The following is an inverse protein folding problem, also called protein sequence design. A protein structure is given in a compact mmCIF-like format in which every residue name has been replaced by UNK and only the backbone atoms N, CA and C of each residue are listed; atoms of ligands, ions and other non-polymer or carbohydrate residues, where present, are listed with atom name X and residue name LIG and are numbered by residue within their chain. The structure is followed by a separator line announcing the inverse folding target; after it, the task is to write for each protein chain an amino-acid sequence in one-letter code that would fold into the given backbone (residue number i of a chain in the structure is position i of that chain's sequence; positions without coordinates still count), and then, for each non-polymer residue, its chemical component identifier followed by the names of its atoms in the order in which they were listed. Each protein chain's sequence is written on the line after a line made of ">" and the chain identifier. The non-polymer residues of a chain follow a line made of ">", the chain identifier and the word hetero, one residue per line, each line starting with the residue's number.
data_IF_640938058208
#
_entry.id   IF_640938058208
#
_cell.length_a   1.000
_cell.length_b   1.000
_cell.length_c   1.000
_cell.angle_alpha   90.00
_cell.angle_beta   90.00
_cell.angle_gamma   90.00
#
_symmetry.space_group_name_H-M   'P 1'
#
loop_
_entity.id
_entity.type
_entity.pdbx_description
1 polymer ?
#
# COMPACT_ATOMS: atom_id res chain seq x y z
N UNK A 1 -14.90 1.40 31.10
CA UNK A 1 -14.24 0.21 30.42
C UNK A 1 -12.89 -0.33 30.66
N UNK A 2 -12.83 -1.25 30.94
CA UNK A 2 -12.10 -1.97 31.70
C UNK A 2 -10.85 -1.92 31.38
N UNK A 3 -9.57 -1.22 31.77
CA UNK A 3 -8.36 -1.21 31.66
C UNK A 3 -7.07 -2.06 32.02
N UNK A 4 -7.69 -3.40 31.61
CA UNK A 4 -6.38 -4.83 31.42
C UNK A 4 -7.25 -5.72 30.86
N UNK A 5 -7.71 -5.70 29.45
CA UNK A 5 -7.14 -6.35 28.82
C UNK A 5 -6.03 -6.48 28.32
N UNK A 6 -4.74 -7.36 28.45
CA UNK A 6 -3.46 -7.61 27.74
C UNK A 6 -3.59 -7.91 26.35
N UNK A 7 -4.15 -7.35 25.14
CA UNK A 7 -4.10 -7.39 24.05
C UNK A 7 -3.02 -7.92 23.49
N UNK A 8 -2.77 -9.32 22.59
CA UNK A 8 -1.47 -9.62 21.78
C UNK A 8 -1.50 -8.79 20.74
N UNK A 9 -0.41 -8.89 20.00
CA UNK A 9 0.01 -7.63 18.82
C UNK A 9 -0.65 -7.77 17.37
N UNK A 10 -0.94 -9.10 17.35
CA UNK A 10 -2.02 -9.01 16.18
C UNK A 10 -3.76 -8.43 16.69
N UNK A 11 -4.35 -8.65 17.45
CA UNK A 11 -5.02 -8.25 17.94
C UNK A 11 -5.26 -6.52 18.09
N UNK A 12 -4.00 -5.93 18.53
CA UNK A 12 -3.60 -4.27 18.83
C UNK A 12 -3.49 -4.06 16.97
N UNK A 13 -3.39 -4.76 16.42
CA UNK A 13 -3.12 -4.68 14.91
C UNK A 13 -4.76 -4.81 14.30
N UNK A 14 -5.34 -5.74 14.91
CA UNK A 14 -6.93 -5.58 14.32
C UNK A 14 -7.91 -4.86 14.95
N UNK A 15 -7.20 -4.01 15.91
CA UNK A 15 -8.17 -2.53 16.56
C UNK A 15 -7.62 -1.58 15.68
N UNK A 16 -6.53 -1.32 15.18
CA UNK A 16 -5.38 -0.10 14.65
C UNK A 16 -6.58 -0.16 13.24
N UNK A 17 -6.32 -1.34 12.32
CA UNK A 17 -7.23 -1.25 11.00
C UNK A 17 -8.51 -0.99 11.62
N UNK A 18 -9.61 -1.59 12.32
CA UNK A 18 -10.96 -2.03 12.52
C UNK A 18 -11.45 -0.30 12.94
N UNK A 19 -10.56 0.29 13.95
CA UNK A 19 -11.55 1.53 14.83
C UNK A 19 -10.44 2.54 14.47
N UNK A 20 -9.24 3.01 14.16
CA UNK A 20 -8.37 4.12 13.78
C UNK A 20 -8.73 3.98 12.44
N UNK A 21 -8.14 3.18 11.70
CA UNK A 21 -9.05 3.39 9.88
C UNK A 21 -10.09 3.35 9.84
N UNK A 22 -10.94 2.34 10.38
CA UNK A 22 -12.27 2.40 10.09
C UNK A 22 -12.55 1.09 9.01
N UNK A 23 -11.46 -0.11 8.89
CA UNK A 23 -11.55 -1.18 8.28
C UNK A 23 -13.32 -2.08 8.47
N UNK A 24 -13.39 -2.51 7.47
CA UNK A 24 -14.82 -3.79 8.03
C UNK A 24 -13.98 -5.20 8.25
N UNK A 25 -14.05 -5.59 8.81
CA UNK A 25 -13.94 -7.06 9.35
C UNK A 25 -14.96 -8.39 8.07
N UNK A 26 -14.16 -9.07 7.42
CA UNK A 26 -14.93 -9.99 6.06
C UNK A 26 -14.51 -11.46 6.41
N UNK A 27 -14.33 -12.01 7.43
CA UNK A 27 -14.36 -13.29 7.65
C UNK A 27 -12.59 -13.45 8.30
N UNK A 28 -12.40 -14.58 8.87
CA UNK A 28 -11.71 -15.16 9.25
C UNK A 28 -11.13 -16.46 8.44
N UNK A 29 -9.60 -16.75 8.61
CA UNK A 29 -9.35 -18.25 8.48
C UNK A 29 -7.95 -18.46 9.49
N UNK A 30 -8.01 -19.22 9.96
CA UNK A 30 -6.48 -19.44 10.95
C UNK A 30 -6.30 -18.39 11.48
N UNK A 31 -5.02 -17.92 11.48
CA UNK A 31 -4.24 -16.74 12.21
C UNK A 31 -4.19 -15.34 11.41
N UNK A 32 -5.44 -15.64 10.24
CA UNK A 32 -5.82 -13.93 9.70
C UNK A 32 -7.12 -14.22 9.58
N UNK A 33 -7.36 -12.28 9.52
CA UNK A 33 -8.55 -11.66 9.55
C UNK A 33 -8.40 -11.02 8.13
N UNK A 34 -9.49 -11.15 6.95
CA UNK A 34 -9.69 -10.39 6.01
C UNK A 34 -10.64 -9.33 6.45
N UNK A 35 -9.87 -7.94 6.10
CA UNK A 35 -10.18 -6.80 6.17
C UNK A 35 -10.76 -5.81 4.53
N UNK A 36 -11.17 -5.09 4.70
CA UNK A 36 -11.54 -4.16 3.49
C UNK A 36 -11.90 -2.53 4.07
N UNK A 37 -11.52 -1.81 3.04
CA UNK A 37 -11.84 -0.61 3.01
C UNK A 37 -13.15 -0.61 2.37
N UNK A 38 -14.14 0.82 3.07
CA UNK A 38 -15.37 0.53 2.84
C UNK A 38 -16.41 0.86 1.30
N UNK A 39 -15.53 1.29 0.11
CA UNK A 39 -15.93 1.31 -0.89
C UNK A 39 -14.59 -0.15 -1.70
N UNK A 40 -14.07 -0.88 -1.46
CA UNK A 40 -13.30 -1.81 -2.21
C UNK A 40 -15.03 -2.61 -2.45
N UNK A 41 -15.01 -3.08 -3.74
CA UNK A 41 -15.28 -4.45 -4.58
C UNK A 41 -15.32 -5.73 -4.32
N UNK A 42 -14.00 -5.29 -3.70
CA UNK A 42 -13.85 -7.04 -3.70
C UNK A 42 -13.99 -7.62 -2.02
N UNK A 43 -13.90 -8.82 -2.33
CA UNK A 43 -13.89 -9.44 -0.55
C UNK A 43 -13.09 -8.60 0.31
N UNK A 44 -11.61 -8.30 0.17
CA UNK A 44 -10.84 -7.94 1.25
C UNK A 44 -9.97 -7.00 0.45
N UNK A 45 -9.21 -5.63 0.91
CA UNK A 45 -7.98 -4.74 0.85
C UNK A 45 -7.32 -5.28 1.58
N UNK A 46 -6.96 -5.82 2.66
CA UNK A 46 -6.18 -5.88 3.84
C UNK A 46 -6.54 -7.93 4.31
N UNK A 47 -5.43 -8.72 4.18
CA UNK A 47 -5.58 -9.75 5.13
C UNK A 47 -4.07 -9.50 5.90
N UNK A 48 -4.79 -9.87 7.68
CA UNK A 48 -3.80 -9.39 8.69
C UNK A 48 -3.89 -10.57 9.09
N UNK A 49 -2.39 -11.16 9.26
CA UNK A 49 -2.01 -12.93 9.63
C UNK A 49 -1.23 -12.09 11.14
N UNK A 50 -1.36 -12.99 12.13
CA UNK A 50 -0.79 -13.19 13.36
C UNK A 50 0.48 -13.80 12.78
N UNK A 51 1.97 -13.10 13.31
CA UNK A 51 3.23 -13.83 12.59
C UNK A 51 3.93 -13.26 13.25
N UNK A 52 5.33 -13.60 13.84
CA UNK A 52 6.35 -13.68 14.79
C UNK A 52 7.12 -12.03 14.42
N UNK A 53 7.29 -11.60 13.54
CA UNK A 53 7.70 -10.72 12.84
C UNK A 53 6.83 -9.63 12.06
N UNK A 54 6.89 -8.57 12.31
CA UNK A 54 6.10 -7.52 11.33
C UNK A 54 6.46 -7.59 9.53
N UNK A 55 5.79 -6.93 8.70
CA UNK A 55 6.22 -6.68 7.17
C UNK A 55 4.83 -6.83 6.46
N UNK A 56 5.17 -6.66 5.37
CA UNK A 56 4.17 -7.23 3.62
C UNK A 56 4.54 -8.37 3.78
N UNK A 57 3.48 -9.78 3.99
CA UNK A 57 3.80 -10.69 3.62
C UNK A 57 3.95 -11.13 2.11
N UNK A 58 2.89 -10.52 1.23
CA UNK A 58 2.34 -10.32 -0.53
C UNK A 58 1.72 -9.20 -0.70
N UNK A 59 1.67 -9.09 -1.64
CA UNK A 59 0.80 -8.05 -2.23
C UNK A 59 0.33 -8.44 -3.77
N UNK A 60 -0.76 -8.16 -4.05
CA UNK A 60 -1.77 -9.12 -5.07
C UNK A 60 -1.91 -8.18 -5.76
N UNK A 61 -2.05 -7.93 -7.24
CA UNK A 61 -2.15 -7.82 -8.51
C UNK A 61 -3.52 -7.78 -9.25
N UNK A 62 -4.54 -7.25 -9.63
CA UNK A 62 -5.60 -8.11 -10.52
C UNK A 62 -4.93 -7.70 -11.75
N UNK A 63 -5.40 -8.25 -12.43
CA UNK A 63 -4.81 -8.45 -13.86
C UNK A 63 -6.30 -7.56 -14.57
N UNK A 64 -6.50 -7.12 -15.55
CA UNK A 64 -7.33 -6.37 -16.14
C UNK A 64 -8.69 -7.50 -16.89
N UNK A 65 -7.91 -8.23 -17.60
CA UNK A 65 -8.55 -9.53 -17.57
C UNK A 65 -7.90 -11.27 -17.58
N UNK A 66 -8.82 -12.06 -17.77
CA UNK A 66 -8.21 -13.25 -17.39
C UNK A 66 -6.76 -13.42 -19.11
N UNK A 67 -6.70 -12.64 -20.24
CA UNK A 67 -5.80 -12.93 -21.27
C UNK A 67 -4.48 -12.02 -20.50
N UNK A 68 -4.74 -10.93 -19.96
CA UNK A 68 -3.53 -10.06 -19.52
C UNK A 68 -3.29 -10.72 -18.12
N UNK A 69 -4.05 -11.17 -17.50
CA UNK A 69 -2.92 -12.31 -16.13
C UNK A 69 -1.97 -13.36 -17.02
N UNK A 70 -2.75 -13.96 -17.96
CA UNK A 70 -2.00 -15.17 -18.67
C UNK A 70 -0.79 -14.66 -19.66
N UNK A 71 -1.21 -13.60 -19.87
CA UNK A 71 0.10 -12.55 -20.72
C UNK A 71 1.03 -11.97 -19.62
N UNK A 72 1.09 -11.63 -18.55
CA UNK A 72 1.87 -11.74 -17.54
C UNK A 72 2.57 -12.74 -16.36
N UNK A 73 1.89 -13.41 -16.64
CA UNK A 73 2.25 -14.96 -16.16
C UNK A 73 3.56 -15.40 -16.99
N UNK A 74 3.38 -15.92 -18.46
CA UNK A 74 4.51 -15.88 -18.91
C UNK A 74 5.36 -15.13 -19.44
N UNK A 75 5.29 -13.31 -18.73
CA UNK A 75 6.56 -12.39 -18.83
C UNK A 75 7.63 -13.27 -17.62
N UNK A 76 6.58 -13.55 -16.31
CA UNK A 76 7.33 -13.83 -15.44
C UNK A 76 7.87 -14.63 -15.16
N UNK A 77 7.26 -15.66 -15.90
CA UNK A 77 8.22 -17.02 -16.67
C UNK A 77 9.14 -16.58 -17.20
N UNK A 78 9.30 -15.91 -18.20
CA UNK A 78 10.55 -15.79 -19.19
C UNK A 78 11.11 -14.85 -18.06
N UNK A 79 11.31 -13.77 -16.80
CA UNK A 79 11.76 -13.00 -16.74
C UNK A 79 12.77 -14.22 -15.47
N UNK A 80 12.64 -15.33 -15.11
CA UNK A 80 12.53 -16.54 -14.67
C UNK A 80 11.90 -16.10 -12.74
N UNK A 81 11.13 -15.30 -12.23
CA UNK A 81 10.45 -14.72 -10.88
C UNK A 81 9.54 -15.25 -10.79
N UNK A 82 9.24 -16.38 -11.22
CA UNK A 82 7.69 -17.42 -11.16
C UNK A 82 8.00 -18.32 -9.94
N UNK A 83 7.26 -18.27 -9.15
CA UNK A 83 7.12 -19.64 -7.66
C UNK A 83 6.23 -20.32 -8.54
N UNK A 84 4.96 -20.20 -8.91
CA UNK A 84 3.67 -21.22 -9.61
C UNK A 84 2.30 -20.66 -9.35
N UNK A 85 1.84 -21.41 -9.71
CA UNK A 85 0.06 -21.32 -9.15
C UNK A 85 -0.15 -21.73 -8.08
N UNK A 86 -1.35 -20.83 -6.92
CA UNK A 86 -1.53 -21.61 -6.08
C UNK A 86 -3.05 -20.90 -5.87
N UNK A 87 -3.96 -21.77 -4.85
CA UNK A 87 -4.91 -21.36 -4.69
C UNK A 87 -5.14 -19.74 -4.07
N UNK A 88 -6.15 -19.42 -4.24
CA UNK A 88 -6.51 -17.87 -4.06
C UNK A 88 -6.98 -18.13 -2.13
N UNK A 89 -6.94 -16.74 -1.80
CA UNK A 89 -7.39 -16.52 -0.67
C UNK A 89 -8.90 -16.20 -0.49
N UNK A 90 -9.84 -16.25 0.54
CA UNK A 90 -11.02 -16.26 0.42
C UNK A 90 -11.71 -14.90 -0.65
N UNK A 91 -12.10 -15.04 -1.75
CA UNK A 91 -13.25 -14.51 -2.50
C UNK A 91 -12.50 -14.53 -3.75
N UNK A 92 -11.52 -14.85 -3.77
CA UNK A 92 -9.87 -14.25 -4.34
C UNK A 92 -9.60 -16.00 -5.12
N UNK A 93 -10.07 -15.88 -6.67
CA UNK A 93 -10.05 -17.39 -7.58
C UNK A 93 -8.14 -17.63 -7.82
N UNK A 94 -8.11 -18.69 -8.56
CA UNK A 94 -6.52 -19.18 -8.81
C UNK A 94 -5.50 -17.71 -9.18
N UNK A 95 -4.48 -17.67 -8.16
CA UNK A 95 -3.27 -16.93 -8.02
C UNK A 95 -1.92 -17.48 -8.15
N UNK A 96 -1.30 -16.50 -9.31
CA UNK A 96 0.22 -16.89 -10.00
C UNK A 96 0.84 -15.81 -9.05
N UNK A 97 1.70 -16.81 -8.31
CA UNK A 97 2.70 -16.22 -7.19
C UNK A 97 3.94 -16.29 -7.82
N UNK A 98 4.88 -14.89 -7.71
CA UNK A 98 6.24 -14.75 -7.68
C UNK A 98 6.65 -14.01 -6.74
N UNK A 99 8.15 -13.19 -7.15
CA UNK A 99 8.88 -12.34 -6.53
C UNK A 99 9.50 -11.54 -7.43
N UNK A 100 9.62 -10.25 -7.01
CA UNK A 100 10.38 -9.07 -7.75
C UNK A 100 11.78 -9.25 -7.32
N UNK A 101 12.84 -8.58 -8.50
CA UNK A 101 13.91 -8.53 -8.01
C UNK A 101 14.63 -8.41 -7.19
N UNK A 102 13.80 -7.74 -5.73
CA UNK A 102 14.30 -7.74 -4.50
C UNK A 102 13.49 -8.98 -3.48
N UNK A 103 13.11 -9.30 -4.09
CA UNK A 103 12.30 -10.40 -3.05
C UNK A 103 11.14 -10.25 -2.76
N UNK A 104 10.51 -9.42 -2.95
CA UNK A 104 9.07 -8.98 -2.42
C UNK A 104 8.09 -10.39 -2.91
N UNK A 105 7.20 -11.17 -2.09
CA UNK A 105 6.24 -11.49 -2.59
C UNK A 105 5.39 -11.14 -3.17
N UNK A 106 4.64 -11.34 -4.56
CA UNK A 106 3.59 -10.79 -5.04
C UNK A 106 2.78 -12.07 -5.76
N UNK A 107 1.22 -11.94 -5.92
CA UNK A 107 0.05 -12.72 -6.55
C UNK A 107 0.01 -11.88 -7.91
N UNK A 108 -0.72 -12.87 -8.82
CA UNK A 108 -1.74 -11.85 -9.79
C UNK A 108 -2.57 -13.02 -10.05
N UNK A 109 -3.90 -12.32 -10.11
CA UNK A 109 -5.14 -12.74 -10.11
C UNK A 109 -5.68 -11.84 -11.27
N UNK A 110 -7.10 -12.60 -11.55
CA UNK A 110 -8.18 -11.83 -12.21
C UNK A 110 -9.70 -11.97 -11.46
N UNK A 111 -10.21 -13.56 -11.38
CA UNK A 111 -11.34 -13.97 -10.79
C UNK A 111 -11.71 -13.56 -9.03
N UNK A 112 -12.40 -12.77 -8.87
CA UNK A 112 -12.32 -12.08 -7.47
C UNK A 112 -14.31 -12.16 -7.31
N UNK A 113 -14.25 -12.38 -6.19
CA UNK A 113 -16.10 -12.53 -5.76
C UNK A 113 -16.03 -10.80 -5.97
N UNK A 114 -17.49 -10.19 -5.94
CA UNK A 114 -18.15 -9.27 -6.22
C UNK A 114 -18.42 -9.33 -4.65
N UNK A 115 -18.37 -7.97 -3.83
CA UNK A 115 -18.47 -7.97 -2.23
C UNK A 115 -19.73 -7.96 -2.18
N UNK A 116 -21.41 -8.68 -1.66
CA UNK A 116 -22.51 -8.55 -1.38
C UNK A 116 -22.44 -8.20 0.23
N UNK A 117 -22.79 -6.63 0.51
CA UNK A 117 -22.85 -6.62 1.97
C UNK A 117 -24.23 -7.42 3.00
N UNK A 118 -23.76 -7.57 3.61
CA UNK A 118 -25.07 -8.39 4.66
C UNK A 118 -25.79 -6.66 5.12
N UNK A 119 -27.22 -7.28 5.19
CA UNK A 119 -28.17 -6.20 5.01
C UNK A 119 -27.73 -5.05 6.39
N UNK A 120 -27.48 -4.96 7.23
CA UNK A 120 -26.84 -3.84 8.42
C UNK A 120 -25.88 -2.96 7.57
N UNK A 121 -25.16 -3.40 6.35
CA UNK A 121 -23.89 -2.47 5.74
C UNK A 121 -24.31 -2.69 4.33
N UNK A 122 -25.63 -2.61 4.04
CA UNK A 122 -26.23 -1.98 2.58
C UNK A 122 -26.07 -0.61 2.59
N UNK A 123 -25.55 -0.13 1.32
CA UNK A 123 -25.56 0.99 1.57
C UNK A 123 -26.62 1.67 0.60
N UNK A 124 -26.89 2.92 1.16
CA UNK A 124 -28.17 3.51 0.34
C UNK A 124 -27.90 3.77 -1.10
N UNK A 125 -26.47 4.19 -1.34
CA UNK A 125 -26.32 4.33 -2.38
C UNK A 125 -25.47 3.09 -3.23
N UNK A 126 -26.30 2.93 -4.92
CA UNK A 126 -26.21 1.80 -5.40
C UNK A 126 -24.34 1.88 -6.26
N UNK A 127 -24.21 2.56 -6.08
CA UNK A 127 -22.73 2.49 -6.64
C UNK A 127 -21.60 2.55 -5.30
N UNK A 128 -22.39 2.03 -4.32
CA UNK A 128 -20.85 2.02 -3.42
C UNK A 128 -21.04 0.39 -2.64
N UNK A 129 -20.23 0.03 -2.77
CA UNK A 129 -19.29 -1.41 -2.04
C UNK A 129 -20.41 -1.73 -0.26
N UNK A 130 -20.63 -0.36 0.44
CA UNK A 130 -21.02 -0.84 1.52
C UNK A 130 -21.32 0.28 2.44
N UNK A 131 -22.46 0.98 3.16
CA UNK A 131 -22.60 1.89 4.06
C UNK A 131 -21.42 2.35 4.91
N UNK A 132 -21.50 3.51 4.38
CA UNK A 132 -20.23 4.18 5.21
C UNK A 132 -20.28 3.51 6.71
N UNK A 133 -19.13 3.45 6.88
CA UNK A 133 -19.19 2.68 8.45
C UNK A 133 -18.80 4.10 9.60
N UNK A 134 -19.14 5.28 9.15
CA UNK A 134 -18.85 6.26 10.50
C UNK A 134 -18.32 5.78 11.60
N UNK A 135 -16.96 5.31 11.73
CA UNK A 135 -15.93 4.96 12.59
C UNK A 135 -14.47 5.50 12.13
N UNK A 136 -14.03 5.59 13.47
CA UNK A 136 -12.72 5.76 13.21
C UNK A 136 -12.48 7.19 11.49
N UNK A 137 -11.68 6.60 10.93
CA UNK A 137 -10.76 7.55 9.70
C UNK A 137 -11.87 7.21 8.44
N UNK A 138 -12.27 5.87 8.80
CA UNK A 138 -13.55 5.51 7.71
C UNK A 138 -12.88 5.64 5.89
N UNK A 139 -11.60 5.17 6.25
CA UNK A 139 -10.74 5.22 4.85
C UNK A 139 -11.34 4.08 3.26
N UNK A 140 -11.57 4.66 2.66
CA UNK A 140 -12.78 4.25 0.89
C UNK A 140 -11.75 3.25 0.78
N UNK A 141 -10.13 3.57 0.22
CA UNK A 141 -9.59 2.56 -0.48
C UNK A 141 -8.55 2.06 -0.15
N UNK A 142 -7.69 0.93 -0.05
CA UNK A 142 -6.28 1.02 -0.63
C UNK A 142 -6.22 1.57 -1.53
N UNK A 143 -4.56 1.98 -1.34
CA UNK A 143 -4.23 3.23 -2.97
C UNK A 143 -2.86 3.01 -2.94
N UNK A 144 -1.75 2.22 -2.47
CA UNK A 144 0.05 2.04 -2.79
C UNK A 144 0.19 1.38 -1.66
N UNK A 145 1.36 0.68 -2.44
CA UNK A 145 2.33 0.05 -1.52
C UNK A 145 3.88 0.36 -1.92
N UNK A 146 4.62 1.06 -1.02
CA UNK A 146 5.68 1.55 -0.99
C UNK A 146 6.85 0.29 -0.50
N UNK A 147 7.91 0.03 -1.08
CA UNK A 147 8.90 -0.93 -0.33
C UNK A 147 10.51 -0.56 -0.57
N UNK A 148 11.00 -1.24 0.30
CA UNK A 148 12.58 -0.35 0.47
C UNK A 148 13.22 -2.10 -0.35
N UNK A 149 13.59 -1.26 -1.21
CA UNK A 149 14.73 -2.13 -1.63
C UNK A 149 16.00 -1.67 -2.15
N UNK A 150 17.46 -2.88 -1.69
CA UNK A 150 18.23 -2.21 -1.64
C UNK A 150 19.38 -1.64 -3.29
N UNK A 151 18.13 -2.10 -4.37
CA UNK A 151 18.26 -1.34 -5.65
C UNK A 151 17.17 -0.65 -6.03
N UNK A 152 16.36 0.03 -6.42
CA UNK A 152 14.74 0.36 -6.99
C UNK A 152 15.16 0.34 -8.48
N UNK A 153 15.95 0.64 -8.86
CA UNK A 153 15.92 0.57 -10.31
C UNK A 153 15.60 -0.66 -11.52
N UNK A 154 16.28 -1.71 -10.64
CA UNK A 154 15.62 -3.48 -11.63
C UNK A 154 14.12 -3.27 -10.58
N UNK A 155 13.78 -3.22 -9.94
CA UNK A 155 12.63 -3.54 -9.65
C UNK A 155 11.40 -2.59 -10.10
N UNK A 156 11.92 -1.17 -10.96
CA UNK A 156 10.90 -0.09 -11.09
C UNK A 156 11.17 -0.62 -12.90
N UNK A 157 12.12 -1.27 -13.46
CA UNK A 157 12.01 -2.13 -14.87
C UNK A 157 11.32 -3.36 -14.83
N UNK A 158 11.55 -3.97 -13.68
CA UNK A 158 10.61 -5.40 -13.44
C UNK A 158 9.10 -4.78 -13.71
N UNK A 159 8.94 -4.22 -12.81
CA UNK A 159 7.40 -3.55 -12.97
C UNK A 159 6.81 -2.95 -14.33
N UNK A 160 7.82 -1.88 -14.99
CA UNK A 160 7.52 -1.78 -16.32
C UNK A 160 7.74 -2.33 -17.60
N UNK A 161 8.36 -3.56 -17.38
CA UNK A 161 9.11 -4.63 -18.62
C UNK A 161 7.82 -5.42 -18.54
N UNK A 162 8.07 -6.01 -17.47
CA UNK A 162 7.56 -7.65 -17.30
C UNK A 162 6.40 -7.12 -16.83
N UNK A 163 5.27 -6.38 -15.82
CA UNK A 163 4.36 -6.50 -15.33
C UNK A 163 3.23 -5.61 -16.18
N UNK A 164 3.94 -4.30 -16.99
CA UNK A 164 3.47 -3.86 -17.67
C UNK A 164 3.26 -2.73 -17.31
N UNK A 165 3.35 -1.50 -16.08
CA UNK A 165 3.01 -1.02 -15.10
C UNK A 165 3.89 0.57 -15.99
N UNK A 166 4.20 1.51 -15.18
CA UNK A 166 5.05 2.78 -15.87
C UNK A 166 5.36 3.87 -15.07
N UNK A 167 6.65 4.32 -14.68
CA UNK A 167 7.06 5.18 -14.36
C UNK A 167 6.41 6.37 -14.57
N UNK A 168 6.15 7.17 -13.33
CA UNK A 168 5.15 8.56 -13.59
C UNK A 168 6.10 9.28 -13.02
N UNK A 169 6.77 9.11 -11.68
CA UNK A 169 7.85 9.65 -10.91
C UNK A 169 9.31 8.95 -10.56
N UNK A 170 10.17 9.85 -10.87
CA UNK A 170 11.36 9.14 -9.87
C UNK A 170 12.53 10.28 -9.23
N UNK A 171 13.65 9.70 -8.39
CA UNK A 171 14.36 10.09 -7.90
C UNK A 171 15.71 9.44 -8.50
N UNK A 172 16.55 10.48 -9.53
CA UNK A 172 18.01 10.14 -9.89
C UNK A 172 18.99 10.81 -9.17
N UNK A 173 19.98 10.54 -9.01
CA UNK A 173 21.13 10.72 -7.73
C UNK A 173 21.85 11.22 -9.08
N UNK A 174 23.29 12.19 -8.48
CA UNK A 174 24.32 13.16 -9.19
C UNK A 174 25.08 11.79 -9.59
N UNK A 175 25.02 10.41 -9.01
CA UNK A 175 26.03 9.50 -9.28
C UNK A 175 25.64 8.69 -10.66
N UNK A 176 23.97 9.07 -10.71
CA UNK A 176 23.23 8.51 -11.51
C UNK A 176 22.32 7.61 -11.30
N UNK A 177 22.34 6.93 -10.30
CA UNK A 177 21.72 5.99 -9.47
C UNK A 177 19.98 6.30 -9.29
N UNK A 178 19.13 5.45 -9.53
CA UNK A 178 17.74 5.78 -9.13
C UNK A 178 17.42 5.61 -7.87
N UNK A 179 16.72 6.42 -6.69
CA UNK A 179 16.64 5.98 -5.29
C UNK A 179 15.03 5.87 -5.23
N UNK A 180 14.30 6.39 -5.93
CA UNK A 180 13.45 5.67 -5.62
C UNK A 180 12.47 5.72 -6.96
N UNK A 181 11.51 5.32 -7.63
CA UNK A 181 10.69 5.16 -8.24
C UNK A 181 8.83 5.12 -8.26
N UNK A 182 8.29 5.85 -8.76
CA UNK A 182 6.76 5.22 -8.26
C UNK A 182 6.04 5.28 -9.78
N UNK A 183 5.43 4.12 -9.66
CA UNK A 183 4.60 3.09 -10.80
C UNK A 183 3.14 3.12 -10.69
N UNK A 184 2.80 3.20 -11.96
CA UNK A 184 1.33 2.95 -12.03
C UNK A 184 0.42 1.90 -12.83
N UNK A 185 -0.32 1.29 -13.03
CA UNK A 185 -0.75 0.55 -14.15
C UNK A 185 -2.31 1.27 -15.08
N UNK A 186 -2.77 2.47 -14.36
CA UNK A 186 -3.94 2.91 -14.77
C UNK A 186 -3.45 4.55 -14.61
N UNK A 187 -5.13 5.32 -14.54
CA UNK A 187 -5.18 6.76 -14.21
C UNK A 187 -4.13 7.11 -13.16
N UNK A 188 -4.91 6.63 -12.06
CA UNK A 188 -3.88 6.69 -10.73
C UNK A 188 -2.34 6.84 -10.81
N UNK A 189 -1.60 8.53 -9.95
CA UNK A 189 -0.44 8.68 -10.19
C UNK A 189 0.64 7.48 -9.76
N UNK A 190 0.77 6.43 -9.17
CA UNK A 190 1.35 5.63 -8.76
C UNK A 190 0.31 4.08 -7.71
N UNK A 191 0.70 3.34 -8.12
CA UNK A 191 0.48 1.86 -7.18
C UNK A 191 1.43 1.94 -6.84
N UNK A 192 2.59 1.41 -7.00
CA UNK A 192 3.83 0.95 -6.48
C UNK A 192 4.98 1.83 -6.32
N UNK A 193 5.60 1.85 -5.50
CA UNK A 193 6.35 2.72 -4.65
C UNK A 193 8.17 1.53 -4.65
N UNK A 194 8.88 2.02 -5.01
CA UNK A 194 10.48 1.38 -4.31
C UNK A 194 11.55 2.86 -4.37
N UNK A 195 11.54 2.72 -2.60
CA UNK A 195 12.41 3.00 -1.97
C UNK A 195 13.63 2.88 -1.95
N UNK A 196 15.10 3.61 -2.14
CA UNK A 196 16.11 2.78 -1.56
C UNK A 196 16.21 2.61 0.31
N UNK A 197 16.44 1.30 0.56
CA UNK A 197 16.86 1.01 1.80
C UNK A 197 18.20 1.24 2.30
N UNK A 198 18.38 2.49 2.94
CA UNK A 198 19.41 2.60 3.39
C UNK A 198 20.42 1.40 4.66
N UNK A 199 19.65 0.90 5.05
CA UNK A 199 19.97 -0.44 5.60
C UNK A 199 20.42 -1.45 4.91
N UNK A 200 20.08 -1.24 3.89
CA UNK A 200 21.29 -2.39 2.78
C UNK A 200 20.38 -3.84 2.50
N UNK A 201 19.06 -3.85 3.48
CA UNK A 201 18.69 -5.23 3.29
C UNK A 201 17.45 -5.35 2.38
N UNK A 202 17.00 -6.37 1.24
CA UNK A 202 15.75 -6.65 0.58
C UNK A 202 14.57 -7.11 1.23
N UNK A 203 13.47 -7.04 0.50
CA UNK A 203 12.19 -7.51 0.73
C UNK A 203 11.48 -6.62 2.16
N UNK A 204 11.81 -5.25 1.92
CA UNK A 204 10.93 -4.62 3.32
C UNK A 204 10.08 -3.77 2.77
N UNK A 205 8.99 -3.75 3.03
CA UNK A 205 8.24 -2.73 3.74
C UNK A 205 8.59 -1.18 3.72
N UNK A 206 8.10 -0.44 3.30
CA UNK A 206 7.98 0.66 3.61
C UNK A 206 7.06 1.42 4.12
N UNK A 207 5.99 1.05 3.63
CA UNK A 207 4.60 1.51 4.24
C UNK A 207 3.54 0.73 3.05
N UNK A 208 2.33 0.71 3.37
CA UNK A 208 1.07 0.62 3.01
C UNK A 208 -0.13 1.89 3.35
N UNK A 209 -0.38 1.79 2.45
CA UNK A 209 -1.12 3.65 1.79
C UNK A 209 -3.01 3.47 1.93
N UNK A 210 -3.58 4.03 2.51
CA UNK A 210 -4.49 4.18 2.70
C UNK A 210 -5.42 5.38 2.20
N UNK A 211 -6.59 5.71 1.44
CA UNK A 211 -7.17 6.90 1.09
C UNK A 211 -8.70 7.28 1.78
N UNK A 212 -8.43 8.07 2.64
CA UNK A 212 -9.75 8.39 3.00
C UNK A 212 -10.73 9.58 1.29
N UNK A 213 -11.65 10.05 2.38
CA UNK A 213 -12.32 11.02 0.85
C UNK A 213 -11.70 12.48 0.58
N UNK A 214 -11.56 12.75 1.49
CA UNK A 214 -10.94 14.28 1.73
C UNK A 214 -9.80 14.23 2.51
N UNK A 215 -8.83 15.58 2.66
CA UNK A 215 -7.55 15.80 3.16
C UNK A 215 -8.04 15.97 4.75
N UNK A 216 -9.64 17.21 4.90
CA UNK A 216 -9.82 16.92 5.88
C UNK A 216 -10.12 15.47 6.58
N UNK A 217 -10.07 14.77 5.93
CA UNK A 217 -10.14 13.19 6.67
C UNK A 217 -8.25 13.02 7.67
N UNK A 218 -7.56 13.16 6.84
CA UNK A 218 -6.02 13.07 7.36
C UNK A 218 -5.72 14.04 8.48
N UNK A 219 -6.24 15.11 8.67
CA UNK A 219 -6.41 16.10 9.51
C UNK A 219 -7.42 15.53 11.05
N UNK A 220 -8.54 15.10 10.57
CA UNK A 220 -8.88 14.02 11.81
C UNK A 220 -8.71 13.37 12.13
N UNK A 221 -7.93 12.25 11.20
CA UNK A 221 -6.90 10.78 11.87
C UNK A 221 -5.93 11.36 12.81
N UNK A 222 -4.89 12.58 12.60
CA UNK A 222 -4.06 12.74 13.53
C UNK A 222 -4.66 13.12 14.81
N UNK A 223 -5.95 13.84 14.72
CA UNK A 223 -6.83 14.34 16.11
C UNK A 223 -7.39 12.25 16.53
N UNK A 224 -7.69 11.19 15.62
CA UNK A 224 -7.65 10.45 16.45
C UNK A 224 -6.93 9.16 16.86
N UNK A 225 -5.28 9.72 15.72
CA UNK A 225 -4.04 8.89 16.41
C UNK A 225 -3.43 9.44 17.51
N UNK A 226 -3.51 11.04 17.54
CA UNK A 226 -2.97 11.69 18.81
C UNK A 226 -4.39 10.85 20.29
N UNK A 227 -5.31 11.22 20.24
CA UNK A 227 -6.84 10.20 21.67
C UNK A 227 -6.80 9.08 21.87
N UNK A 228 -5.66 8.00 20.59
CA UNK A 228 -5.23 6.72 21.00
C UNK A 228 -4.04 6.38 21.22
N UNK A 229 -3.21 7.58 21.11
CA UNK A 229 -1.69 7.09 21.04
C UNK A 229 -1.27 6.25 20.28
N UNK A 230 -1.69 6.55 18.92
CA UNK A 230 -0.91 6.13 18.09
C UNK A 230 0.37 6.87 17.77
N UNK A 231 1.43 6.51 17.33
CA UNK A 231 2.78 6.94 17.27
C UNK A 231 2.17 7.82 15.64
N UNK A 232 2.48 9.17 15.43
CA UNK A 232 2.23 9.92 14.58
C UNK A 232 3.94 9.72 14.11
N UNK A 233 4.59 9.60 12.85
CA UNK A 233 5.82 9.71 12.59
C UNK A 233 6.12 11.08 11.67
N UNK A 234 4.91 11.30 11.13
CA UNK A 234 5.29 12.79 10.68
C UNK A 234 3.88 12.86 9.74
N UNK A 235 3.78 14.35 9.12
CA UNK A 235 2.40 14.56 9.23
C UNK A 235 1.51 15.04 9.78
N UNK A 236 0.48 15.77 9.39
CA UNK A 236 -0.09 15.69 7.92
C UNK A 236 0.40 16.81 7.36
N UNK A 237 1.06 16.26 5.92
CA UNK A 237 1.94 17.50 5.00
C UNK A 237 1.31 17.22 3.44
N UNK A 238 2.34 17.76 2.47
CA UNK A 238 2.24 17.25 1.08
C UNK A 238 3.27 16.91 0.70
N UNK A 239 3.73 15.93 -0.28
CA UNK A 239 4.82 14.90 -1.11
C UNK A 239 4.93 16.61 -2.21
N UNK A 240 6.32 16.69 -2.48
CA UNK A 240 6.34 17.05 -3.64
C UNK A 240 6.07 16.53 -4.87
N UNK A 241 6.77 15.02 -4.71
CA UNK A 241 7.13 14.17 -5.52
C UNK A 241 5.46 13.69 -5.62
N UNK A 242 4.77 13.19 -6.96
CA UNK A 242 3.31 12.87 -7.17
C UNK A 242 2.25 14.15 -6.57
N UNK A 243 2.84 14.82 -5.41
CA UNK A 243 1.90 16.07 -4.77
C UNK A 243 0.89 15.40 -3.73
N UNK A 244 0.56 14.00 -2.87
CA UNK A 244 -0.02 13.36 -2.07
C UNK A 244 0.14 14.43 -0.81
N UNK A 245 -1.13 14.43 -0.26
CA UNK A 245 -1.10 14.97 1.27
C UNK A 245 -1.50 13.68 1.75
N UNK A 246 -0.46 13.78 2.56
CA UNK A 246 -0.06 12.57 3.51
C UNK A 246 0.00 12.72 5.01
N UNK A 247 0.10 11.80 5.91
CA UNK A 247 -0.36 11.09 7.47
C UNK A 247 0.75 9.81 7.49
N UNK A 248 2.28 9.94 8.20
CA UNK A 248 2.28 8.68 7.97
C UNK A 248 2.35 8.61 10.08
N UNK A 249 1.56 6.84 10.25
CA UNK A 249 1.65 6.93 11.35
C UNK A 249 1.86 4.99 11.50
N UNK A 250 2.25 4.50 12.93
CA UNK A 250 3.22 3.46 12.90
C UNK A 250 1.85 2.71 13.70
N UNK A 251 1.27 1.63 12.85
CA UNK A 251 0.34 0.44 13.51
C UNK A 251 0.60 0.00 14.73
N UNK A 252 -0.19 -0.80 15.93
CA UNK A 252 0.82 -1.62 17.07
C UNK A 252 1.99 -2.24 16.73
N UNK A 253 1.52 -3.13 15.43
CA UNK A 253 2.48 -4.13 14.86
C UNK A 253 4.26 -3.41 14.26
N UNK A 254 4.26 -2.31 14.24
CA UNK A 254 5.50 -1.20 13.86
C UNK A 254 5.30 -1.11 12.30
N UNK A 255 4.47 -1.74 11.81
CA UNK A 255 4.15 -1.75 10.32
C UNK A 255 4.10 0.13 10.25
N UNK A 256 4.63 1.12 9.39
CA UNK A 256 4.45 1.94 8.42
C UNK A 256 3.08 2.04 7.68
N UNK A 257 2.35 3.22 8.09
CA UNK A 257 0.57 2.99 7.57
C UNK A 257 0.88 4.90 6.71
N UNK A 258 0.26 4.96 5.74
CA UNK A 258 0.05 5.81 5.14
C UNK A 258 -1.61 6.53 5.08
N UNK A 259 -2.07 7.26 5.32
CA UNK A 259 -3.22 8.28 5.01
C UNK A 259 -3.01 9.00 4.20
N UNK A 260 -3.07 9.01 2.52
CA UNK A 260 -2.97 9.25 1.95
C UNK A 260 -4.34 10.33 0.72
N UNK A 261 -3.73 11.51 0.14
CA UNK A 261 -4.93 11.93 -0.62
C UNK A 261 -4.15 12.61 -2.03
N UNK A 262 -4.05 12.00 -3.26
CA UNK A 262 -3.60 13.09 -3.96
C UNK A 262 -4.78 13.98 -4.48
N UNK A 263 -5.74 14.35 -4.22
CA UNK A 263 -6.60 15.15 -4.55
C UNK A 263 -7.19 15.02 -5.70
N UNK A 264 -6.81 15.81 -6.68
CA UNK A 264 -7.76 15.41 -8.34
C UNK A 264 -6.31 14.76 -9.32
N UNK A 265 -4.82 14.90 -8.92
CA UNK A 265 -4.04 14.24 -9.58
C UNK A 265 -4.22 13.07 -10.35
N UNK A 266 -3.96 13.05 -11.74
CA UNK A 266 -4.24 11.81 -12.46
C UNK A 266 -3.08 11.87 -13.22
N UNK A 267 -2.91 10.52 -13.89
CA UNK A 267 -1.99 10.47 -14.87
C UNK A 267 -2.85 10.36 -16.28
N UNK A 268 -3.51 10.74 -16.96
CA UNK A 268 -4.22 11.17 -18.50
C UNK A 268 -3.26 10.67 -19.74
N UNK A 269 -2.10 11.59 -19.90
CA UNK A 269 -1.78 11.39 -21.16
C UNK A 269 -1.39 9.73 -21.22
N UNK A 270 -1.86 9.17 -22.08
CA UNK A 270 -1.22 7.62 -22.82
C UNK A 270 0.26 7.68 -22.76
N UNK A 271 1.03 8.62 -23.24
CA UNK A 271 2.76 8.75 -23.65
C UNK A 271 3.21 9.98 -22.08
N UNK A 272 2.59 9.67 -21.05
CA UNK A 272 3.15 10.59 -20.18
C UNK A 272 4.76 10.49 -19.72
N UNK A 273 5.64 11.19 -19.86
CA UNK A 273 6.83 11.42 -19.63
C UNK A 273 7.01 11.28 -18.09
N UNK A 274 8.51 10.36 -17.91
CA UNK A 274 8.66 10.46 -16.34
C UNK A 274 9.30 11.80 -15.62
N UNK A 275 8.93 12.16 -14.57
CA UNK A 275 9.37 13.77 -14.33
C UNK A 275 10.65 12.73 -13.42
N UNK A 276 11.87 13.69 -13.51
CA UNK A 276 12.62 13.03 -12.60
C UNK A 276 13.35 14.25 -11.94
N UNK A 277 13.09 13.96 -10.64
CA UNK A 277 13.78 15.08 -9.45
C UNK A 277 15.08 14.31 -9.23
N UNK A 278 15.98 15.72 -9.22
CA UNK A 278 17.42 15.45 -8.94
C UNK A 278 17.92 15.67 -7.19
N UNK A 279 18.87 14.96 -7.08
CA UNK A 279 19.54 15.00 -5.72
C UNK A 279 19.27 16.57 -5.00
N UNK A 280 19.97 17.33 -5.82
CA UNK A 280 19.70 18.98 -5.00
C UNK A 280 17.68 19.14 -4.92
N UNK A 281 17.19 18.70 -5.45
CA UNK A 281 16.17 19.34 -5.53
C UNK A 281 14.91 18.31 -4.57
N UNK A 282 15.28 16.97 -4.46
CA UNK A 282 14.87 15.99 -3.23
C UNK A 282 15.40 16.32 -2.22
N UNK A 283 16.35 16.84 -1.86
CA UNK A 283 17.72 17.79 -1.06
C UNK A 283 16.78 19.03 -0.05
N UNK A 284 15.39 19.31 -0.87
CA UNK A 284 14.71 20.55 -0.42
C UNK A 284 13.65 20.06 0.40
N UNK A 285 13.73 18.33 0.59
CA UNK A 285 12.47 17.62 1.77
C UNK A 285 11.24 17.75 0.60
N UNK A 286 10.36 17.73 1.31
CA UNK A 286 9.06 17.72 0.74
C UNK A 286 8.14 19.21 1.02
N UNK A 287 7.29 19.18 -0.29
CA UNK A 287 6.38 20.27 -0.51
C UNK A 287 6.54 21.24 0.53
N UNK A 288 6.11 22.67 0.36
CA UNK A 288 5.86 23.65 2.00
C UNK A 288 7.18 23.69 2.93
N UNK A 289 8.23 23.30 2.82
CA UNK A 289 9.25 22.95 3.40
C UNK A 289 9.58 22.26 4.75
N UNK A 290 8.71 20.98 4.86
CA UNK A 290 8.68 19.79 5.87
C UNK A 290 10.33 19.00 5.20
N UNK A 291 11.01 19.00 6.34
CA UNK A 291 12.52 17.76 5.82
C UNK A 291 11.86 16.23 6.07
N UNK A 292 12.28 16.13 5.10
CA UNK A 292 12.32 14.80 5.32
C UNK A 292 13.27 14.12 6.30
N UNK A 293 12.01 13.13 7.02
CA UNK A 293 12.51 12.79 8.51
C UNK A 293 13.51 11.68 8.42
N UNK A 294 14.52 11.31 9.56
CA UNK A 294 15.45 10.24 9.22
C UNK A 294 15.29 8.87 9.52
N UNK A 295 14.38 8.51 9.92
CA UNK A 295 13.61 7.01 10.01
C UNK A 295 13.00 6.84 8.26
N UNK A 296 12.69 7.93 7.53
CA UNK A 296 12.19 7.49 6.22
C UNK A 296 13.19 6.14 5.10
N UNK A 297 14.26 6.30 5.04
CA UNK A 297 14.93 5.48 4.72
C UNK A 297 15.40 4.51 5.34
N UNK A 298 14.95 3.97 6.71
CA UNK A 298 15.59 3.29 7.77
C UNK A 298 15.18 2.55 8.39
N UNK A 299 13.36 2.66 8.58
CA UNK A 299 12.37 2.38 9.24
C UNK A 299 11.57 1.82 7.89
N UNK A 300 11.76 -0.06 8.84
CA UNK A 300 10.40 -0.33 7.49
C UNK A 300 10.61 -1.91 7.93
N UNK A 301 10.11 -2.98 7.37
CA UNK A 301 9.51 -4.33 8.36
C UNK A 301 9.24 -5.22 7.25
N UNK A 302 10.06 -6.57 7.49
CA UNK A 302 10.74 -6.77 9.14
C UNK A 302 11.65 -5.68 8.99
N UNK A 303 12.17 -5.63 10.45
CA UNK A 303 13.17 -4.60 11.15
C UNK A 303 14.34 -4.91 10.55
N UNK A 304 15.61 -4.17 10.36
CA UNK A 304 17.11 -4.66 10.03
C UNK A 304 17.67 -5.00 10.86
N UNK A 305 17.56 -5.30 12.33
CA UNK A 305 18.05 -5.84 13.29
C UNK A 305 17.71 -7.31 13.99
#
# INVERSE_FOLDING_TARGET
>A
MDCRKKWRLPEKSLWFFTQILGLTENGRDGDSVYLRTWDDYEHHSLKLTAHSTSGIRRTALRAASQEALERRVKAIEAAGLGVGWADGDAGIGPTYRFTDPDGHDFELYWESEWYDPPEHLRPSLKNQAQAYPGRGVSVRRLDHVNFLAAATEPNGDFVRDVLGGRVTEQIRLDSGKISAQWLHFATKSYDLVYTEDWTGRNGRLHHIAFAPDTREDILRAADICLDNGVFIETGPHKHAIQQTFFLYVYEPGGNRIELCNPVARLILAPDWRPITWTEAERAKGQAWGLKTIDSFHTHGTPSAD
#
